data_IF_920297808087
#
_entry.id   IF_920297808087
#
_cell.length_a   1.000
_cell.length_b   1.000
_cell.length_c   1.000
_cell.angle_alpha   90.00
_cell.angle_beta   90.00
_cell.angle_gamma   90.00
#
_symmetry.space_group_name_H-M   'P 1'
#
loop_
_entity.id
_entity.type
_entity.pdbx_description
1 polymer ?
#
# COMPACT_ATOMS: atom_id res chain seq x y z
N UNK A 1 -13.69 -15.32 28.55
CA UNK A 1 -13.91 -14.88 27.25
C UNK A 1 -12.32 -14.75 26.46
N UNK A 2 -11.81 -15.86 26.36
CA UNK A 2 -10.28 -15.62 26.04
C UNK A 2 -9.71 -16.90 25.50
N UNK A 3 -9.95 -17.98 24.97
CA UNK A 3 -9.66 -19.24 23.81
C UNK A 3 -9.87 -19.17 23.04
N UNK A 4 -11.54 -18.49 22.44
CA UNK A 4 -11.99 -18.68 21.11
C UNK A 4 -12.78 -17.60 20.50
N UNK A 5 -12.60 -17.45 19.25
CA UNK A 5 -13.25 -16.62 18.11
C UNK A 5 -14.13 -17.18 17.18
N UNK A 6 -15.40 -16.46 16.81
CA UNK A 6 -15.89 -17.05 15.57
C UNK A 6 -14.99 -16.77 14.42
N UNK A 7 -15.20 -18.19 13.61
CA UNK A 7 -14.40 -18.50 12.59
C UNK A 7 -13.36 -19.21 12.72
N UNK A 8 -12.55 -19.37 14.28
CA UNK A 8 -11.85 -20.59 14.75
C UNK A 8 -12.16 -21.63 13.94
N UNK A 9 -11.20 -22.62 13.50
CA UNK A 9 -11.41 -24.01 13.37
C UNK A 9 -10.94 -24.82 14.61
N UNK A 10 -11.88 -25.85 14.51
CA UNK A 10 -12.05 -26.22 16.00
C UNK A 10 -12.30 -28.22 15.86
N UNK A 11 -11.38 -28.71 16.53
CA UNK A 11 -11.78 -30.01 16.65
C UNK A 11 -12.55 -30.76 17.69
N UNK A 12 -13.81 -31.47 17.87
CA UNK A 12 -14.48 -32.19 18.72
C UNK A 12 -13.62 -32.84 19.96
N UNK A 13 -13.45 -33.09 21.03
CA UNK A 13 -12.40 -33.45 21.59
C UNK A 13 -13.41 -34.95 22.23
N UNK A 14 -14.75 -35.32 21.86
CA UNK A 14 -15.43 -35.73 22.08
C UNK A 14 -16.74 -36.49 20.67
N UNK A 15 -17.50 -37.31 21.35
CA UNK A 15 -18.86 -37.73 20.46
C UNK A 15 -19.76 -36.58 20.82
N UNK A 16 -20.52 -35.77 19.92
CA UNK A 16 -21.68 -34.59 20.24
C UNK A 16 -22.38 -34.16 18.99
N UNK A 17 -23.90 -34.85 19.38
CA UNK A 17 -24.77 -35.33 17.95
C UNK A 17 -24.44 -35.71 16.90
N UNK A 18 -24.34 -35.12 15.49
CA UNK A 18 -23.88 -36.00 14.24
C UNK A 18 -22.37 -35.67 14.54
N UNK A 19 -21.37 -35.05 15.11
CA UNK A 19 -19.81 -34.95 15.24
C UNK A 19 -19.54 -35.70 16.09
N UNK A 20 -18.46 -36.43 15.14
CA UNK A 20 -17.26 -37.95 16.40
C UNK A 20 -16.35 -36.85 16.79
N UNK A 21 -15.89 -37.87 17.91
CA UNK A 21 -14.38 -37.33 18.17
C UNK A 21 -13.29 -37.51 17.05
N UNK A 22 -12.47 -36.42 17.40
CA UNK A 22 -11.69 -36.07 15.95
C UNK A 22 -12.56 -35.11 14.68
N UNK A 23 -13.37 -35.03 14.57
CA UNK A 23 -14.30 -34.49 13.44
C UNK A 23 -14.23 -33.01 13.68
N UNK A 24 -13.98 -32.02 12.45
CA UNK A 24 -13.02 -30.66 12.85
C UNK A 24 -14.75 -29.45 12.46
N UNK A 25 -15.13 -28.28 12.67
CA UNK A 25 -15.86 -27.36 12.38
C UNK A 25 -15.68 -26.59 12.67
N UNK A 26 -16.89 -25.38 12.22
CA UNK A 26 -16.01 -23.69 12.62
C UNK A 26 -16.79 -23.28 13.57
N UNK A 27 -16.20 -22.58 14.31
CA UNK A 27 -17.25 -21.37 15.37
C UNK A 27 -17.80 -20.73 14.39
N UNK A 28 -19.75 -20.62 14.20
CA UNK A 28 -20.29 -19.78 13.95
C UNK A 28 -20.80 -18.39 14.96
N UNK A 29 -21.18 -18.71 15.83
CA UNK A 29 -21.39 -17.66 16.95
C UNK A 29 -20.73 -18.30 18.15
N UNK A 30 -21.68 -17.74 19.35
CA UNK A 30 -21.02 -17.84 20.83
C UNK A 30 -22.60 -17.77 21.81
N UNK A 31 -22.57 -18.93 22.83
CA UNK A 31 -23.96 -18.68 23.40
C UNK A 31 -23.17 -18.00 25.12
N UNK A 32 -24.29 -17.94 25.48
CA UNK A 32 -24.18 -17.31 26.47
C UNK A 32 -23.29 -18.19 27.37
N UNK A 33 -21.96 -17.39 28.65
CA UNK A 33 -21.33 -18.19 29.55
C UNK A 33 -20.48 -18.74 29.13
N UNK A 34 -20.67 -19.86 28.22
CA UNK A 34 -19.09 -20.56 27.44
C UNK A 34 -19.10 -21.73 26.88
N UNK A 35 -20.30 -21.59 25.88
CA UNK A 35 -20.77 -22.37 24.64
C UNK A 35 -20.70 -21.43 23.39
N UNK A 36 -20.43 -22.21 22.22
CA UNK A 36 -20.06 -21.87 20.72
C UNK A 36 -21.03 -22.61 20.12
N UNK A 37 -21.81 -21.95 18.95
CA UNK A 37 -21.94 -22.66 17.98
C UNK A 37 -21.31 -23.09 17.07
N UNK A 38 -20.79 -24.47 16.39
CA UNK A 38 -19.87 -25.43 15.63
C UNK A 38 -20.10 -25.72 14.22
N UNK A 39 -20.59 -25.01 13.21
CA UNK A 39 -20.60 -25.88 11.88
C UNK A 39 -19.56 -26.85 11.97
N UNK A 40 -20.29 -28.03 11.63
CA UNK A 40 -19.73 -28.67 10.51
C UNK A 40 -20.64 -29.94 9.89
N UNK A 41 -20.17 -29.95 8.80
CA UNK A 41 -20.28 -30.43 7.05
C UNK A 41 -21.52 -29.11 7.23
N UNK A 42 -22.95 -29.60 7.40
CA UNK A 42 -23.82 -28.77 7.11
C UNK A 42 -25.06 -28.77 8.57
N UNK A 43 -24.73 -28.59 9.71
CA UNK A 43 -25.28 -28.88 11.04
C UNK A 43 -24.70 -28.34 11.83
N UNK A 44 -25.53 -27.39 12.43
CA UNK A 44 -24.65 -26.85 13.23
C UNK A 44 -24.96 -27.45 14.77
N UNK A 45 -24.03 -27.50 15.83
CA UNK A 45 -23.79 -28.13 16.95
C UNK A 45 -23.90 -26.99 18.19
N UNK A 46 -24.68 -26.65 19.05
CA UNK A 46 -24.53 -26.00 20.20
C UNK A 46 -23.63 -26.34 21.03
N UNK A 47 -22.52 -26.55 21.72
CA UNK A 47 -21.36 -27.10 22.24
C UNK A 47 -20.76 -26.01 22.98
N UNK A 48 -20.30 -26.75 24.09
CA UNK A 48 -19.75 -25.91 25.24
C UNK A 48 -18.29 -26.23 24.95
N UNK A 49 -17.63 -24.40 25.10
CA UNK A 49 -15.74 -24.86 24.90
C UNK A 49 -14.92 -26.33 25.72
N UNK A 50 -15.73 -27.06 26.63
CA UNK A 50 -14.56 -28.18 26.84
C UNK A 50 -14.51 -29.46 25.88
N UNK A 51 -15.38 -29.17 24.90
CA UNK A 51 -15.62 -30.00 23.61
C UNK A 51 -15.48 -30.13 22.63
N UNK A 52 -14.44 -29.00 22.64
CA UNK A 52 -13.71 -28.66 21.59
C UNK A 52 -12.56 -28.49 21.56
N UNK A 53 -11.36 -27.93 20.94
CA UNK A 53 -9.85 -27.77 21.28
C UNK A 53 -9.62 -27.21 19.75
N UNK A 54 -9.00 -26.03 20.14
CA UNK A 54 -8.67 -25.30 18.55
C UNK A 54 -7.91 -26.05 17.97
N UNK A 55 -8.06 -26.26 16.28
CA UNK A 55 -7.56 -26.81 15.99
C UNK A 55 -6.33 -25.41 15.26
N UNK A 56 -4.73 -25.66 15.70
CA UNK A 56 -4.16 -24.54 14.97
C UNK A 56 -4.17 -24.62 13.15
N UNK A 57 -4.69 -23.56 12.90
CA UNK A 57 -4.55 -23.66 11.48
C UNK A 57 -3.20 -24.10 10.96
N UNK A 58 -2.67 -24.81 10.82
CA UNK A 58 -1.63 -25.38 10.06
C UNK A 58 -1.65 -23.76 8.64
N UNK A 59 -0.67 -22.99 9.09
CA UNK A 59 -0.36 -21.93 8.08
C UNK A 59 0.14 -22.83 6.93
N UNK A 60 -0.87 -23.07 5.98
CA UNK A 60 -0.03 -23.81 4.80
C UNK A 60 0.48 -22.79 4.38
N UNK A 61 2.06 -23.00 4.35
CA UNK A 61 3.01 -22.15 3.76
C UNK A 61 2.40 -21.38 2.96
N UNK A 62 2.22 -20.13 3.22
CA UNK A 62 2.04 -19.58 2.38
C UNK A 62 2.96 -19.20 0.67
N UNK A 63 2.19 -19.98 -0.24
CA UNK A 63 2.82 -20.08 -1.15
C UNK A 63 2.75 -18.89 -2.16
N UNK A 64 3.33 -17.92 -3.27
CA UNK A 64 3.53 -17.55 -3.79
C UNK A 64 2.78 -17.46 -5.06
N UNK A 65 1.60 -16.75 -5.49
CA UNK A 65 0.58 -17.09 -6.77
C UNK A 65 1.08 -15.55 -7.68
N UNK A 66 1.07 -16.21 -9.18
CA UNK A 66 0.79 -14.90 -10.33
C UNK A 66 0.24 -13.92 -9.97
N UNK A 67 0.59 -12.44 -9.70
CA UNK A 67 -0.60 -11.35 -9.56
C UNK A 67 -0.26 -11.26 -7.85
N UNK A 68 -0.09 -11.75 -7.01
CA UNK A 68 0.22 -11.29 -5.29
C UNK A 68 0.97 -10.36 -5.53
N UNK A 69 0.81 -9.22 -4.25
CA UNK A 69 1.54 -8.21 -4.34
C UNK A 69 2.36 -8.54 -3.09
N UNK A 70 3.83 -8.57 -3.34
CA UNK A 70 4.95 -9.24 -2.20
C UNK A 70 6.11 -8.32 -1.88
N UNK A 71 6.50 -8.26 -0.37
CA UNK A 71 7.68 -7.66 0.31
C UNK A 71 8.52 -7.76 0.32
N UNK A 72 9.48 -7.68 -0.33
CA UNK A 72 11.00 -8.53 -0.10
C UNK A 72 11.71 -8.18 0.63
N UNK A 73 11.65 -9.63 1.98
CA UNK A 73 12.88 -9.95 3.34
C UNK A 73 14.10 -9.37 2.76
N UNK A 74 14.39 -10.64 1.86
CA UNK A 74 15.52 -10.67 1.87
C UNK A 74 16.15 -11.14 0.39
N UNK A 75 16.88 -10.70 -0.11
CA UNK A 75 17.84 -10.31 -1.80
C UNK A 75 19.14 -11.08 -2.03
N UNK A 76 19.18 -12.42 -1.37
CA UNK A 76 20.36 -13.12 -1.05
C UNK A 76 20.19 -14.43 -1.44
N UNK A 77 20.86 -14.83 -2.65
CA UNK A 77 20.84 -16.42 -3.30
C UNK A 77 21.39 -17.18 -2.43
N UNK A 78 21.31 -18.45 -2.82
CA UNK A 78 21.53 -19.51 -1.94
C UNK A 78 23.20 -19.67 -1.43
N UNK A 79 23.69 -18.73 -2.46
CA UNK A 79 25.11 -18.62 -2.72
C UNK A 79 25.32 -17.84 -1.85
N UNK A 80 24.80 -17.06 -1.15
CA UNK A 80 25.06 -15.66 -0.41
C UNK A 80 25.69 -14.26 -1.34
N UNK A 81 25.40 -14.87 -2.83
CA UNK A 81 25.24 -13.43 -3.10
C UNK A 81 24.26 -12.36 -3.81
N UNK A 82 24.54 -11.35 -3.54
CA UNK A 82 23.05 -10.04 -3.94
C UNK A 82 22.56 -10.11 -4.96
N UNK A 83 21.26 -10.43 -4.91
CA UNK A 83 20.22 -9.90 -6.25
C UNK A 83 20.02 -8.63 -6.17
N UNK A 84 20.49 -8.15 -7.43
CA UNK A 84 20.80 -6.79 -7.36
C UNK A 84 19.23 -5.69 -7.93
N UNK A 85 18.68 -6.89 -8.21
CA UNK A 85 17.06 -6.66 -9.11
C UNK A 85 15.98 -6.13 -8.07
N UNK A 86 16.04 -6.62 -6.63
CA UNK A 86 15.20 -6.56 -5.91
C UNK A 86 16.12 -5.90 -4.73
N UNK A 87 15.17 -5.08 -4.10
CA UNK A 87 15.45 -4.09 -2.99
C UNK A 87 14.45 -4.52 -1.52
N UNK A 88 15.09 -5.00 -0.95
CA UNK A 88 14.58 -5.16 0.42
C UNK A 88 13.67 -4.23 1.03
N UNK A 89 12.41 -4.71 1.31
CA UNK A 89 11.20 -3.67 2.04
C UNK A 89 10.45 -2.88 0.78
N UNK A 90 10.91 -3.09 -0.61
CA UNK A 90 10.32 -2.84 -1.40
C UNK A 90 9.10 -4.15 -1.89
N UNK A 91 8.15 -3.58 -2.21
CA UNK A 91 6.87 -4.53 -2.85
C UNK A 91 7.11 -4.50 -4.71
N UNK A 92 6.56 -5.73 -4.95
CA UNK A 92 6.85 -6.85 -6.27
C UNK A 92 5.36 -6.85 -6.43
N UNK A 93 5.15 -7.23 -7.69
CA UNK A 93 4.15 -8.27 -7.97
C UNK A 93 4.58 -9.26 -8.52
N UNK A 94 3.96 -10.79 -7.79
CA UNK A 94 4.59 -11.63 -9.03
C UNK A 94 4.07 -11.67 -10.46
N UNK A 95 5.44 -12.21 -11.25
CA UNK A 95 5.06 -12.56 -12.84
C UNK A 95 4.66 -13.48 -12.71
N UNK A 96 5.11 -14.47 -12.33
CA UNK A 96 5.68 -15.82 -12.73
C UNK A 96 6.35 -16.45 -11.47
N UNK A 97 5.98 -18.09 -11.39
CA UNK A 97 6.14 -18.79 -10.56
C UNK A 97 6.02 -20.58 -10.89
N UNK A 98 7.96 -20.87 -10.45
CA UNK A 98 8.66 -22.09 -11.49
C UNK A 98 8.95 -22.77 -9.79
N UNK A 99 9.31 -23.92 -10.01
CA UNK A 99 9.95 -24.78 -9.40
C UNK A 99 11.46 -24.81 -9.54
N UNK A 100 12.33 -24.17 -7.85
CA UNK A 100 13.85 -24.36 -8.49
C UNK A 100 13.79 -25.75 -8.24
N UNK A 101 15.55 -25.91 -8.30
CA UNK A 101 16.49 -27.32 -8.14
C UNK A 101 16.86 -28.43 -7.28
N UNK A 102 16.03 -27.47 -5.95
CA UNK A 102 15.58 -27.70 -4.73
C UNK A 102 14.46 -28.19 -4.52
N UNK A 103 13.80 -28.12 -5.34
CA UNK A 103 12.18 -28.92 -5.51
C UNK A 103 11.31 -27.51 -4.46
N UNK A 104 11.59 -26.12 -4.32
CA UNK A 104 11.40 -25.04 -3.41
C UNK A 104 10.55 -24.07 -4.28
N UNK A 105 9.78 -23.22 -4.17
CA UNK A 105 9.02 -21.97 -4.87
C UNK A 105 9.82 -21.38 -5.59
N UNK A 106 10.07 -20.93 -6.56
CA UNK A 106 10.82 -19.69 -7.27
C UNK A 106 10.06 -18.74 -7.63
N UNK A 107 10.16 -17.42 -7.74
CA UNK A 107 9.28 -16.47 -8.43
C UNK A 107 9.78 -15.36 -8.74
N UNK A 108 9.50 -15.01 -10.12
CA UNK A 108 9.84 -13.99 -10.65
C UNK A 108 8.90 -13.01 -10.56
N UNK A 109 9.72 -11.72 -10.42
CA UNK A 109 9.02 -10.53 -10.75
C UNK A 109 9.78 -9.12 -11.92
N UNK A 110 8.83 -8.39 -12.41
CA UNK A 110 9.03 -7.66 -13.33
C UNK A 110 9.97 -8.63 -14.71
N UNK A 111 9.42 -9.78 -15.13
CA UNK A 111 9.99 -10.63 -15.93
C UNK A 111 11.61 -10.33 -16.27
N UNK A 112 12.20 -10.55 -14.84
CA UNK A 112 13.74 -10.53 -14.61
C UNK A 112 14.17 -12.02 -14.37
N UNK A 113 14.87 -12.91 -15.00
CA UNK A 113 15.48 -14.10 -14.93
C UNK A 113 16.03 -14.40 -13.32
N UNK A 114 15.80 -13.76 -12.55
CA UNK A 114 16.66 -13.90 -11.21
C UNK A 114 15.80 -14.23 -10.30
N UNK A 115 15.75 -15.46 -9.56
CA UNK A 115 14.05 -16.33 -9.19
C UNK A 115 15.02 -15.64 -7.27
N UNK A 116 13.68 -15.41 -6.67
CA UNK A 116 13.70 -15.27 -5.51
C UNK A 116 12.88 -16.54 -4.66
N UNK A 117 12.99 -16.92 -3.78
CA UNK A 117 11.87 -17.90 -3.02
C UNK A 117 11.06 -17.64 -2.17
N UNK A 118 9.92 -18.50 -1.70
CA UNK A 118 8.70 -17.98 -1.20
C UNK A 118 8.92 -17.55 -0.08
N UNK A 119 10.19 -18.00 0.76
CA UNK A 119 10.96 -17.47 2.42
C UNK A 119 11.62 -15.84 2.63
N UNK A 120 11.79 -15.45 1.33
CA UNK A 120 12.25 -14.16 0.92
C UNK A 120 11.64 -13.47 1.12
N UNK A 121 10.19 -13.41 0.99
CA UNK A 121 9.08 -12.45 0.97
C UNK A 121 8.18 -12.62 2.73
N UNK A 122 7.65 -11.67 2.81
CA UNK A 122 6.43 -11.42 3.55
C UNK A 122 5.30 -11.63 2.94
N UNK A 123 4.43 -12.51 3.83
CA UNK A 123 3.38 -13.01 3.04
C UNK A 123 2.46 -11.54 2.97
N UNK A 124 1.18 -11.15 2.04
CA UNK A 124 0.41 -10.58 1.81
C UNK A 124 -0.13 -10.34 3.18
N UNK A 125 -0.58 -8.95 3.64
CA UNK A 125 -1.77 -9.11 4.61
C UNK A 125 -3.33 -9.51 4.17
N UNK A 126 -3.53 -10.08 4.14
CA UNK A 126 -4.89 -10.38 4.13
C UNK A 126 -6.29 -9.29 3.98
N UNK A 127 -6.37 -9.30 2.92
CA UNK A 127 -7.58 -7.98 2.54
C UNK A 127 -8.45 -8.51 2.98
N UNK A 128 -8.67 -7.02 3.43
CA UNK A 128 -10.40 -7.18 3.80
C UNK A 128 -11.16 -6.48 3.14
N UNK A 129 -12.07 -6.71 2.53
CA UNK A 129 -13.30 -6.68 1.88
C UNK A 129 -14.24 -4.89 2.89
N UNK A 130 -14.22 -3.79 1.86
CA UNK A 130 -15.18 -2.84 2.71
C UNK A 130 -16.02 -2.02 1.59
N UNK A 131 -17.57 -2.08 2.11
CA UNK A 131 -18.47 -1.68 0.93
C UNK A 131 -18.41 -0.29 0.59
N UNK A 132 -18.47 0.09 -0.74
CA UNK A 132 -18.08 1.55 -1.37
C UNK A 132 -16.75 1.05 -2.13
N UNK A 133 -16.00 0.41 -1.91
CA UNK A 133 -14.36 0.29 -2.29
C UNK A 133 -14.41 -0.18 -3.50
N UNK A 134 -13.08 -0.01 -4.33
CA UNK A 134 -12.39 -0.74 -5.49
C UNK A 134 -11.37 -2.19 -4.80
N UNK A 135 -11.60 -2.98 -5.75
CA UNK A 135 -10.36 -3.37 -5.45
C UNK A 135 -9.75 -4.46 -6.74
N UNK A 136 -8.74 -4.95 -7.21
CA UNK A 136 -7.83 -5.23 -8.14
C UNK A 136 -8.01 -6.73 -7.82
N UNK A 137 -8.28 -7.37 -9.31
CA UNK A 137 -8.13 -8.78 -9.20
C UNK A 137 -6.80 -9.23 -9.51
N UNK A 138 -6.75 -10.53 -9.48
CA UNK A 138 -5.19 -11.35 -9.85
C UNK A 138 -5.00 -10.99 -11.57
N UNK A 139 -6.11 -11.28 -12.65
CA UNK A 139 -5.57 -10.67 -13.65
C UNK A 139 -5.47 -8.90 -13.52
N UNK A 140 -5.38 -8.52 -12.85
CA UNK A 140 -5.13 -6.97 -12.71
C UNK A 140 -6.65 -6.13 -13.36
N UNK A 141 -7.32 -6.39 -13.12
CA UNK A 141 -9.12 -5.59 -13.32
C UNK A 141 -9.17 -4.78 -11.97
N UNK A 142 -9.86 -3.32 -12.43
CA UNK A 142 -10.63 -3.26 -11.55
C UNK A 142 -12.54 -3.82 -11.12
N UNK A 143 -12.51 -3.90 -9.61
CA UNK A 143 -14.23 -4.51 -9.50
C UNK A 143 -14.42 -4.47 -8.59
N UNK A 144 -15.56 -3.65 -8.24
CA UNK A 144 -16.48 -2.03 -7.40
C UNK A 144 -17.37 -1.53 -8.30
N UNK A 145 -17.58 -0.92 -7.42
CA UNK A 145 -18.13 -0.35 -5.91
C UNK A 145 -18.25 -1.88 -5.35
N UNK A 146 -17.95 -2.28 -4.21
CA UNK A 146 -18.18 -3.48 -3.52
C UNK A 146 -19.53 -3.26 -2.81
N UNK A 147 -20.55 -4.10 -2.79
CA UNK A 147 -21.74 -3.54 -1.92
C UNK A 147 -21.96 -5.04 -0.96
N UNK A 148 -22.44 -4.96 0.12
CA UNK A 148 -22.65 -5.77 1.24
C UNK A 148 -23.75 -6.80 1.02
N UNK A 149 -23.31 -7.86 0.45
CA UNK A 149 -24.32 -9.06 0.20
C UNK A 149 -25.52 -9.25 0.91
N UNK A 150 -25.24 -9.84 2.37
CA UNK A 150 -25.74 -10.52 3.30
C UNK A 150 -26.58 -11.17 3.28
N UNK A 151 -26.46 -12.23 3.09
CA UNK A 151 -27.24 -13.15 2.73
C UNK A 151 -27.94 -14.01 3.94
N UNK A 152 -27.41 -14.51 4.81
CA UNK A 152 -27.52 -14.79 5.90
C UNK A 152 -26.74 -14.56 7.39
N UNK A 153 -26.89 -14.48 8.18
CA UNK A 153 -25.86 -15.04 9.35
C UNK A 153 -24.91 -15.74 9.25
N UNK A 154 -24.20 -15.27 9.35
CA UNK A 154 -22.62 -15.99 9.00
C UNK A 154 -21.72 -15.91 7.83
N UNK A 155 -22.45 -15.43 6.76
CA UNK A 155 -22.09 -15.23 5.18
C UNK A 155 -21.59 -13.52 5.36
N UNK A 156 -20.61 -13.26 5.67
CA UNK A 156 -19.75 -11.80 5.39
C UNK A 156 -19.62 -12.17 4.03
N UNK A 157 -20.30 -12.05 3.19
CA UNK A 157 -19.99 -11.84 1.69
C UNK A 157 -20.25 -10.41 1.15
N UNK A 158 -19.55 -10.47 0.07
CA UNK A 158 -19.35 -8.67 -0.73
C UNK A 158 -20.04 -9.20 -1.93
N UNK A 159 -20.63 -8.12 -2.81
CA UNK A 159 -21.41 -8.27 -4.64
C UNK A 159 -20.38 -7.29 -4.91
N UNK A 160 -19.69 -7.55 -6.27
CA UNK A 160 -19.64 -6.35 -7.53
C UNK A 160 -19.40 -7.01 -8.57
N UNK A 161 -19.77 -5.74 -9.99
CA UNK A 161 -19.90 -6.60 -11.01
C UNK A 161 -18.63 -6.98 -11.58
N UNK A 162 -18.35 -7.73 -12.30
CA UNK A 162 -16.98 -7.88 -13.13
C UNK A 162 -17.71 -8.57 -14.56
N UNK A 163 -17.21 -7.90 -15.49
CA UNK A 163 -17.81 -7.92 -16.58
C UNK A 163 -18.83 -8.19 -16.89
N UNK A 164 -20.10 -7.28 -16.27
CA UNK A 164 -21.28 -7.10 -16.58
C UNK A 164 -21.97 -7.88 -15.49
N UNK A 165 -21.42 -8.94 -14.94
CA UNK A 165 -21.92 -9.93 -14.04
C UNK A 165 -21.63 -10.23 -13.10
N UNK A 166 -22.81 -9.82 -11.75
CA UNK A 166 -22.39 -10.10 -10.73
C UNK A 166 -21.59 -11.13 -10.26
N UNK A 167 -20.53 -10.74 -9.20
CA UNK A 167 -19.68 -11.75 -8.63
C UNK A 167 -19.88 -11.62 -6.86
N UNK A 168 -19.35 -12.67 -6.37
CA UNK A 168 -19.62 -12.43 -5.03
C UNK A 168 -18.33 -13.15 -4.29
N UNK A 169 -17.76 -12.27 -3.34
CA UNK A 169 -16.42 -12.70 -2.70
C UNK A 169 -16.63 -12.65 -0.98
N UNK A 170 -15.86 -13.44 -0.69
CA UNK A 170 -15.71 -13.72 0.54
C UNK A 170 -14.86 -12.31 1.32
N UNK A 171 -14.73 -12.41 2.66
CA UNK A 171 -14.07 -11.04 2.88
C UNK A 171 -12.44 -10.88 3.21
N UNK A 172 -11.96 -12.30 2.82
CA UNK A 172 -10.22 -12.56 2.01
C UNK A 172 -10.03 -12.14 1.23
N UNK A 173 -11.59 -11.76 0.45
CA UNK A 173 -11.00 -11.24 -0.92
C UNK A 173 -11.06 -12.52 -2.27
N UNK A 174 -11.31 -14.23 -1.53
CA UNK A 174 -11.97 -15.03 -3.01
C UNK A 174 -12.69 -15.29 -3.43
N UNK A 175 -13.28 -15.39 -4.43
CA UNK A 175 -14.56 -15.67 -5.03
C UNK A 175 -15.15 -16.58 -4.85
N UNK A 176 -16.30 -16.86 -4.16
CA UNK A 176 -17.13 -17.62 -3.70
C UNK A 176 -17.51 -18.87 -4.38
N UNK A 177 -17.28 -18.50 -5.70
CA UNK A 177 -17.03 -19.95 -6.32
C UNK A 177 -15.91 -20.98 -6.97
N UNK A 178 -15.20 -20.08 -6.28
CA UNK A 178 -13.35 -20.48 -6.48
C UNK A 178 -13.47 -20.34 -8.11
N UNK A 179 -13.80 -19.19 -8.71
CA UNK A 179 -13.12 -18.95 -9.86
C UNK A 179 -11.30 -18.07 -9.51
N UNK A 180 -10.34 -18.44 -9.38
CA UNK A 180 -9.07 -18.26 -8.66
C UNK A 180 -8.50 -16.75 -9.84
N UNK A 181 -9.28 -17.17 -10.95
CA UNK A 181 -8.44 -15.48 -11.65
C UNK A 181 -8.91 -14.37 -11.22
N UNK A 182 -10.07 -14.51 -10.89
CA UNK A 182 -11.05 -13.11 -10.28
C UNK A 182 -10.69 -12.36 -8.71
N UNK A 183 -9.91 -13.55 -8.00
CA UNK A 183 -9.58 -13.43 -7.16
C UNK A 183 -9.07 -11.81 -6.42
N UNK A 184 -9.85 -11.60 -5.54
CA UNK A 184 -9.11 -10.07 -5.00
C UNK A 184 -7.76 -10.03 -4.25
N UNK A 185 -6.85 -9.00 -4.70
CA UNK A 185 -5.45 -9.55 -4.13
C UNK A 185 -5.29 -7.84 -3.71
N UNK A 186 -5.84 -6.82 -3.75
CA UNK A 186 -5.42 -5.77 -3.38
C UNK A 186 -6.94 -4.76 -3.73
N UNK A 187 -6.57 -3.72 -2.33
CA UNK A 187 -7.61 -2.34 -3.08
C UNK A 187 -7.13 -1.83 -3.87
N UNK A 188 -7.55 -0.97 -5.50
CA UNK A 188 -7.59 -0.91 -6.03
C UNK A 188 -7.64 0.57 -5.52
N UNK A 189 -6.26 1.17 -5.20
CA UNK A 189 -5.90 2.61 -5.27
C UNK A 189 -5.70 3.28 -7.22
N UNK A 190 -6.45 4.53 -7.46
CA UNK A 190 -6.23 4.78 -8.63
C UNK A 190 -4.57 5.21 -8.73
N UNK A 191 -4.20 4.52 -9.15
CA UNK A 191 -2.69 5.18 -9.65
C UNK A 191 -2.27 7.17 -10.26
N UNK A 192 -2.17 7.49 -10.07
CA UNK A 192 -1.92 9.04 -10.42
C UNK A 192 -1.88 9.43 -11.98
N UNK A 193 -3.02 9.23 -12.70
CA UNK A 193 -2.71 9.20 -14.56
C UNK A 193 -2.30 10.34 -14.71
N UNK A 194 -0.91 9.71 -15.15
CA UNK A 194 -0.11 10.64 -16.38
C UNK A 194 -1.01 10.63 -17.78
N UNK A 195 -1.86 11.13 -17.73
CA UNK A 195 -2.45 11.74 -19.23
C UNK A 195 -1.92 11.93 -20.65
N UNK A 196 -1.10 10.97 -21.09
CA UNK A 196 -1.03 11.32 -22.57
C UNK A 196 -2.51 10.85 -23.33
N UNK A 197 -2.81 12.31 -24.04
CA UNK A 197 -4.01 11.95 -25.01
C UNK A 197 -3.57 12.56 -26.14
N UNK A 198 -4.22 12.02 -26.98
CA UNK A 198 -4.42 12.30 -28.72
C UNK A 198 -5.69 12.82 -29.15
N UNK A 199 -5.89 13.78 -29.90
CA UNK A 199 -6.86 14.40 -30.47
C UNK A 199 -8.75 13.77 -30.29
N UNK A 200 -9.38 13.97 -30.16
CA UNK A 200 -10.58 15.18 -30.71
C UNK A 200 -11.22 15.49 -29.71
N UNK A 201 -11.90 16.34 -29.56
CA UNK A 201 -12.39 17.58 -28.84
C UNK A 201 -12.10 17.56 -27.19
N UNK A 202 -11.29 18.50 -26.53
CA UNK A 202 -11.13 18.36 -25.27
C UNK A 202 -11.82 18.79 -24.37
N UNK A 203 -11.94 18.02 -23.09
CA UNK A 203 -12.56 18.71 -22.29
C UNK A 203 -11.78 19.52 -21.64
N UNK A 204 -12.77 20.29 -20.39
CA UNK A 204 -11.49 21.43 -19.80
C UNK A 204 -10.22 20.73 -19.45
N UNK A 205 -9.28 20.93 -19.27
CA UNK A 205 -7.67 20.39 -18.79
C UNK A 205 -7.69 20.37 -17.15
N UNK A 206 -8.12 21.83 -17.20
CA UNK A 206 -8.13 22.42 -15.66
C UNK A 206 -9.14 22.68 -14.76
N UNK A 207 -9.16 22.92 -13.69
CA UNK A 207 -10.90 23.38 -12.56
C UNK A 207 -10.82 24.86 -12.45
N UNK A 208 -11.11 25.33 -11.78
CA UNK A 208 -10.96 26.50 -11.24
C UNK A 208 -10.59 26.21 -9.84
N UNK A 209 -9.78 26.62 -9.35
CA UNK A 209 -9.20 26.17 -7.81
C UNK A 209 -7.68 25.42 -7.95
N UNK A 210 -7.56 24.50 -9.18
CA UNK A 210 -6.40 24.12 -9.24
C UNK A 210 -4.98 24.90 -9.20
N UNK A 211 -4.32 24.55 -8.91
CA UNK A 211 -2.98 24.83 -8.95
C UNK A 211 -1.82 24.79 -10.33
N UNK A 212 -1.35 25.75 -10.79
CA UNK A 212 -0.48 25.09 -12.11
C UNK A 212 0.47 25.77 -12.24
N UNK A 213 1.49 25.75 -12.65
CA UNK A 213 2.80 26.47 -13.46
C UNK A 213 2.52 26.61 -14.90
N UNK A 214 2.66 28.28 -15.04
CA UNK A 214 2.89 28.25 -16.04
C UNK A 214 4.09 28.12 -17.60
N UNK A 215 3.73 27.29 -18.47
CA UNK A 215 4.46 26.65 -19.35
C UNK A 215 4.58 28.06 -21.03
N UNK A 216 3.76 29.18 -20.62
CA UNK A 216 4.04 29.91 -22.13
C UNK A 216 5.29 30.74 -22.21
N UNK A 217 5.57 31.02 -23.06
CA UNK A 217 7.08 31.70 -23.44
C UNK A 217 6.45 33.57 -23.35
N UNK A 218 5.81 33.70 -22.17
CA UNK A 218 5.77 35.20 -21.67
C UNK A 218 5.89 35.74 -20.69
N UNK A 219 5.28 36.67 -19.98
CA UNK A 219 5.91 36.78 -18.25
C UNK A 219 5.47 36.21 -17.70
N UNK A 220 4.56 35.34 -17.33
CA UNK A 220 4.28 34.75 -16.65
C UNK A 220 4.80 33.27 -16.35
N UNK A 221 6.20 32.87 -17.44
CA UNK A 221 6.51 31.55 -17.91
C UNK A 221 7.42 31.09 -16.93
N UNK A 222 6.89 30.10 -16.15
CA UNK A 222 7.53 29.06 -14.69
C UNK A 222 7.05 29.68 -13.54
N UNK A 223 6.54 30.57 -13.20
CA UNK A 223 5.32 31.47 -12.04
C UNK A 223 4.49 30.22 -11.74
N UNK A 224 4.03 30.30 -11.13
CA UNK A 224 2.61 29.21 -9.96
C UNK A 224 1.89 30.27 -9.95
N UNK A 225 0.77 29.69 -10.64
CA UNK A 225 -0.52 30.06 -10.11
C UNK A 225 -2.20 29.68 -9.68
N UNK A 226 -3.14 30.04 -9.45
CA UNK A 226 -4.19 29.39 -9.21
C UNK A 226 -5.26 29.59 -10.49
N UNK A 227 -5.95 28.75 -11.09
CA UNK A 227 -7.26 29.03 -11.96
C UNK A 227 -8.29 29.54 -10.87
N UNK A 228 -8.60 31.26 -11.31
CA UNK A 228 -9.51 31.29 -10.38
C UNK A 228 -11.06 31.78 -11.21
N UNK A 229 -10.89 31.46 -12.77
CA UNK A 229 -12.02 31.40 -14.07
C UNK A 229 -11.56 30.78 -14.84
N UNK A 230 -12.18 29.80 -15.89
CA UNK A 230 -12.16 29.39 -17.11
C UNK A 230 -13.21 29.76 -18.05
N UNK A 231 -12.45 30.57 -19.38
CA UNK A 231 -13.34 30.88 -20.52
C UNK A 231 -13.51 29.63 -21.31
N UNK A 232 -14.61 29.31 -21.14
CA UNK A 232 -15.07 27.89 -21.92
C UNK A 232 -15.34 28.21 -23.47
N UNK A 233 -15.07 29.52 -24.11
CA UNK A 233 -15.65 29.65 -25.35
C UNK A 233 -14.21 29.85 -26.38
N UNK A 234 -12.85 30.09 -25.23
CA UNK A 234 -11.46 30.45 -25.96
C UNK A 234 -10.71 29.64 -25.38
N UNK A 235 -10.53 28.95 -24.34
CA UNK A 235 -9.95 27.76 -24.05
C UNK A 235 -9.01 28.24 -22.83
N UNK A 236 -9.08 29.37 -22.76
CA UNK A 236 -8.16 30.52 -21.62
C UNK A 236 -8.72 30.00 -20.36
N UNK A 237 -7.90 29.94 -19.85
CA UNK A 237 -7.87 30.53 -17.40
C UNK A 237 -7.05 31.66 -17.15
N UNK A 238 -8.57 32.33 -16.40
CA UNK A 238 -7.57 33.44 -15.77
C UNK A 238 -7.16 32.68 -14.59
N UNK A 239 -5.97 33.26 -14.54
CA UNK A 239 -4.81 32.43 -13.32
C UNK A 239 -4.23 33.78 -12.53
N UNK A 240 -4.57 33.52 -11.12
CA UNK A 240 -3.71 34.53 -10.23
C UNK A 240 -2.59 33.74 -9.68
N UNK A 241 -1.32 34.52 -10.54
CA UNK A 241 0.29 34.18 -10.40
C UNK A 241 0.71 34.57 -8.58
N UNK A 242 1.58 34.03 -7.92
CA UNK A 242 1.87 34.29 -7.21
C UNK A 242 3.61 35.17 -7.71
N UNK A 243 3.70 36.40 -6.91
CA UNK A 243 4.48 37.41 -7.54
C UNK A 243 4.68 38.08 -8.45
N UNK A 244 3.78 37.98 -9.16
CA UNK A 244 3.19 38.73 -10.49
C UNK A 244 2.31 39.85 -10.20
N UNK A 245 2.72 41.19 -11.16
CA UNK A 245 1.99 42.30 -10.72
C UNK A 245 1.78 43.41 -12.31
N UNK A 246 2.07 42.40 -13.38
CA UNK A 246 1.85 43.20 -14.88
C UNK A 246 0.67 42.44 -15.25
N UNK A 247 -0.34 42.01 -14.29
CA UNK A 247 -1.07 41.79 -14.99
C UNK A 247 -2.07 42.14 -15.83
N UNK A 248 -3.34 41.75 -16.56
CA UNK A 248 -4.54 41.88 -17.71
C UNK A 248 -5.35 41.44 -17.26
N UNK A 249 -6.00 41.12 -15.95
CA UNK A 249 -7.31 40.77 -15.20
C UNK A 249 -7.54 41.60 -14.55
N UNK A 250 -8.30 41.03 -13.74
CA UNK A 250 -9.32 42.40 -12.55
C UNK A 250 -8.52 43.22 -11.24
N UNK A 251 -7.57 42.24 -10.87
CA UNK A 251 -6.26 42.12 -10.61
C UNK A 251 -4.66 42.36 -11.35
N UNK A 252 -3.81 43.29 -10.70
CA UNK A 252 -2.43 43.16 -11.24
C UNK A 252 -1.86 42.20 -11.26
N UNK A 253 -2.25 40.85 -10.63
CA UNK A 253 -1.76 39.28 -10.43
C UNK A 253 -2.08 38.56 -11.10
N UNK A 254 -3.09 38.70 -12.04
CA UNK A 254 -3.89 38.58 -13.24
C UNK A 254 -3.88 38.14 -14.35
N UNK A 255 -3.61 36.84 -14.63
CA UNK A 255 -3.30 36.95 -16.24
C UNK A 255 -3.93 35.81 -16.58
N UNK A 256 -4.57 35.98 -18.48
CA UNK A 256 -5.15 35.20 -19.17
C UNK A 256 -4.34 34.27 -19.69
N UNK A 257 -4.02 32.89 -19.32
CA UNK A 257 -3.44 31.42 -19.54
C UNK A 257 -3.96 30.34 -20.39
N UNK A 258 -3.22 30.16 -21.76
CA UNK A 258 -3.81 28.97 -22.97
C UNK A 258 -4.27 27.65 -22.11
N UNK A 259 -5.10 26.82 -22.20
CA UNK A 259 -5.09 25.73 -21.14
C UNK A 259 -4.04 24.49 -21.59
N UNK A 260 -3.07 25.18 -22.99
CA UNK A 260 -2.23 24.34 -23.17
C UNK A 260 -0.93 24.82 -22.94
N UNK A 261 -1.08 26.13 -22.42
CA UNK A 261 0.29 26.82 -21.60
C UNK A 261 0.20 26.25 -19.81
N UNK A 262 -1.30 25.84 -19.51
CA UNK A 262 -1.11 25.30 -18.12
C UNK A 262 -0.73 24.32 -17.93
N UNK A 263 0.27 23.93 -16.76
CA UNK A 263 0.52 22.72 -16.74
C UNK A 263 0.31 22.07 -15.59
N UNK A 264 -0.06 21.28 -14.74
CA UNK A 264 0.27 21.11 -13.52
C UNK A 264 1.93 20.64 -12.74
N UNK A 265 1.77 21.57 -11.54
CA UNK A 265 3.37 21.26 -11.00
C UNK A 265 3.89 19.76 -11.30
N UNK A 266 4.63 19.80 -11.59
CA UNK A 266 5.25 18.56 -11.30
C UNK A 266 5.59 17.73 -10.33
N UNK A 267 5.11 16.52 -9.81
CA UNK A 267 4.94 16.16 -8.54
C UNK A 267 6.71 16.57 -8.29
N UNK A 268 7.18 17.01 -7.19
CA UNK A 268 8.32 17.00 -7.10
C UNK A 268 8.84 15.85 -6.36
N UNK A 269 9.89 15.53 -6.30
CA UNK A 269 10.50 14.38 -6.09
C UNK A 269 10.51 14.84 -4.66
N UNK A 270 9.83 14.44 -3.35
CA UNK A 270 9.63 14.90 -2.13
C UNK A 270 10.78 14.58 -1.40
N UNK A 271 11.91 15.37 -1.08
CA UNK A 271 12.37 15.05 -0.34
C UNK A 271 12.43 14.70 1.09
N UNK A 272 12.92 13.76 1.68
CA UNK A 272 12.03 13.61 2.67
C UNK A 272 12.80 14.34 3.49
N UNK A 273 11.96 14.84 4.97
CA UNK A 273 12.58 15.96 5.87
C UNK A 273 12.06 15.67 7.40
N UNK A 274 12.72 16.06 8.15
CA UNK A 274 13.09 15.84 9.33
C UNK A 274 12.64 16.87 10.55
N UNK A 275 11.91 16.93 11.45
CA UNK A 275 11.89 18.31 12.60
C UNK A 275 12.84 17.97 13.50
N UNK A 276 13.62 18.98 13.88
CA UNK A 276 14.81 18.59 15.28
C UNK A 276 14.29 19.87 16.23
N UNK A 277 14.79 19.85 17.19
CA UNK A 277 14.88 21.26 18.30
C UNK A 277 15.94 21.47 18.07
N UNK A 278 15.57 22.75 17.64
CA UNK A 278 17.19 23.59 18.04
C UNK A 278 17.34 24.28 19.36
N UNK A 279 18.57 24.09 19.70
CA UNK A 279 18.62 24.47 21.25
C UNK A 279 20.17 25.65 20.97
N UNK A 280 20.09 26.67 21.43
CA UNK A 280 21.65 27.33 21.34
C UNK A 280 22.24 27.34 19.49
N UNK A 281 21.28 27.11 18.97
CA UNK A 281 21.95 27.16 17.58
C UNK A 281 22.36 25.71 16.96
N UNK A 282 22.39 24.69 17.62
CA UNK A 282 22.36 23.71 17.83
C UNK A 282 21.36 22.03 17.36
N UNK A 283 21.71 21.53 16.11
CA UNK A 283 20.24 20.57 16.14
C UNK A 283 20.58 19.52 17.21
N UNK A 284 19.04 19.32 17.28
CA UNK A 284 18.95 18.44 18.17
C UNK A 284 17.70 17.14 17.70
N UNK A 285 18.46 16.16 17.00
CA UNK A 285 17.20 15.46 15.89
C UNK A 285 16.59 14.37 17.54
N UNK A 286 15.62 13.91 17.76
CA UNK A 286 15.30 12.91 17.90
C UNK A 286 16.24 11.63 17.96
N UNK A 287 16.42 10.53 18.57
CA UNK A 287 17.12 9.22 18.52
C UNK A 287 16.08 8.08 17.21
N UNK A 288 14.77 8.26 17.06
CA UNK A 288 13.77 7.97 16.17
C UNK A 288 13.49 9.59 15.24
N UNK A 289 14.17 10.45 14.40
CA UNK A 289 13.20 11.14 13.92
C UNK A 289 11.54 10.66 12.92
N UNK A 290 10.88 11.55 13.41
CA UNK A 290 9.56 11.43 12.09
C UNK A 290 10.16 11.60 11.02
N UNK A 291 9.94 11.00 9.99
CA UNK A 291 10.34 11.35 8.62
C UNK A 291 9.14 11.71 7.75
N UNK A 292 9.11 13.01 7.71
CA UNK A 292 7.87 13.37 6.53
C UNK A 292 8.47 13.46 5.12
N UNK A 293 7.38 13.16 4.34
CA UNK A 293 7.42 12.91 3.14
C UNK A 293 7.66 14.17 2.29
N UNK A 294 7.91 15.35 2.66
CA UNK A 294 8.38 16.74 2.20
C UNK A 294 8.65 17.53 3.46
N UNK A 295 9.47 18.97 2.56
CA UNK A 295 9.49 19.57 3.39
C UNK A 295 8.51 20.75 4.13
N UNK A 296 6.99 20.53 3.62
CA UNK A 296 6.13 21.56 3.42
C UNK A 296 5.39 20.66 4.54
N UNK A 297 5.86 19.12 4.69
CA UNK A 297 4.68 18.21 5.81
C UNK A 297 5.51 18.41 7.21
N UNK A 298 7.13 18.64 7.17
CA UNK A 298 8.04 18.79 8.09
C UNK A 298 7.87 20.21 8.99
N UNK A 299 7.41 21.25 7.70
CA UNK A 299 6.88 22.57 8.07
C UNK A 299 5.91 22.92 8.71
N UNK A 300 4.76 22.14 8.53
CA UNK A 300 3.65 21.88 9.35
C UNK A 300 3.54 21.42 10.52
N UNK A 301 4.48 19.96 10.82
CA UNK A 301 4.74 19.37 11.89
C UNK A 301 5.92 20.19 13.16
N UNK A 302 6.87 21.10 12.25
CA UNK A 302 7.30 22.78 13.16
C UNK A 302 6.58 23.01 13.73
N UNK A 303 5.41 23.69 12.86
CA UNK A 303 4.78 25.02 13.19
C UNK A 303 3.54 24.19 14.53
N UNK A 304 3.63 23.06 14.43
CA UNK A 304 2.07 22.36 15.55
C UNK A 304 3.51 22.17 16.29
N UNK A 305 4.61 21.61 16.65
CA UNK A 305 5.48 21.52 17.85
C UNK A 305 5.79 22.99 18.56
N UNK A 306 5.99 23.98 17.47
CA UNK A 306 5.96 25.26 18.38
C UNK A 306 5.11 25.70 18.81
N UNK A 307 4.08 25.77 18.18
CA UNK A 307 2.29 26.39 19.49
C UNK A 307 2.50 25.37 20.48
N UNK A 308 3.04 24.04 20.39
CA UNK A 308 2.93 23.23 21.42
C UNK A 308 3.93 23.53 22.63
N UNK A 309 5.17 24.23 22.36
CA UNK A 309 6.37 24.28 23.35
C UNK A 309 6.77 25.40 22.87
N UNK A 310 5.78 26.54 23.60
CA UNK A 310 6.05 27.73 23.54
C UNK A 310 7.74 28.15 24.01
N UNK A 311 8.22 29.14 23.50
CA UNK A 311 10.01 29.64 23.87
C UNK A 311 10.78 28.33 23.20
N UNK A 312 10.06 27.29 22.42
CA UNK A 312 11.00 26.34 22.02
C UNK A 312 11.38 26.90 20.53
N UNK A 313 12.15 26.48 19.49
CA UNK A 313 12.69 26.86 18.45
C UNK A 313 12.83 25.00 17.97
N UNK A 314 12.28 24.79 16.45
CA UNK A 314 12.00 23.72 15.84
C UNK A 314 12.63 24.25 14.00
N UNK A 315 13.45 23.38 13.97
CA UNK A 315 13.99 23.63 12.63
C UNK A 315 13.83 22.38 11.77
N UNK A 316 13.40 22.47 10.53
CA UNK A 316 13.19 21.60 9.28
C UNK A 316 14.80 21.07 8.65
N UNK A 317 14.68 20.09 8.23
CA UNK A 317 16.06 19.29 7.93
C UNK A 317 15.24 18.49 6.28
N UNK A 318 16.15 19.03 5.47
CA UNK A 318 15.90 18.32 4.29
C UNK A 318 17.37 17.11 4.40
N UNK A 319 16.42 16.15 3.56
CA UNK A 319 17.65 14.95 3.22
C UNK A 319 18.35 15.28 2.04
N UNK A 320 19.54 15.84 1.90
CA UNK A 320 20.27 15.86 0.86
C UNK A 320 21.13 15.20 0.45
N UNK A 321 21.73 13.95 0.81
CA UNK A 321 22.66 13.20 0.82
C UNK A 321 22.41 11.76 1.39
N UNK A 322 23.08 10.36 1.32
CA UNK A 322 23.08 9.25 2.52
C UNK A 322 24.61 8.61 2.02
N UNK A 323 25.52 8.65 2.95
CA UNK A 323 26.69 7.80 2.73
C UNK A 323 26.56 6.51 3.99
N UNK A 324 26.92 5.34 3.36
CA UNK A 324 27.38 4.24 3.73
C UNK A 324 28.26 3.86 3.90
N UNK A 325 29.14 3.19 5.32
CA UNK A 325 30.10 3.09 5.66
C UNK A 325 30.73 1.46 5.22
N UNK A 326 31.62 1.45 4.47
CA UNK A 326 31.88 -0.28 4.21
C UNK A 326 32.81 -0.71 5.40
N UNK A 327 33.10 -1.52 5.91
CA UNK A 327 33.64 -2.26 7.18
C UNK A 327 34.66 -2.79 6.03
N UNK A 328 36.25 -2.45 6.35
CA UNK A 328 37.28 -3.48 5.92
C UNK A 328 38.06 -3.58 6.77
N UNK A 329 38.31 -5.71 6.68
CA UNK A 329 39.17 -5.73 7.78
C UNK A 329 40.47 -5.89 7.49
N UNK A 330 41.09 -5.38 8.09
CA UNK A 330 43.25 -5.13 7.46
C UNK A 330 43.56 -6.77 8.14
N UNK A 331 43.67 -7.44 7.16
CA UNK A 331 44.28 -8.71 7.68
C UNK A 331 45.76 -8.28 7.93
N UNK A 332 46.47 -8.39 8.83
CA UNK A 332 47.77 -8.09 9.44
C UNK A 332 48.50 -9.29 9.14
N UNK A 333 49.22 -9.54 8.77
CA UNK A 333 50.25 -10.60 8.38
C UNK A 333 51.72 -10.28 9.16
N UNK A 334 51.53 -11.05 9.98
CA UNK A 334 52.57 -11.03 10.75
C UNK A 334 53.37 -12.28 10.74
N UNK A 335 54.26 -12.21 9.92
CA UNK A 335 55.12 -13.10 10.18
C UNK A 335 56.34 -13.47 11.19
N UNK A 336 56.55 -14.87 11.74
CA UNK A 336 57.25 -15.34 12.68
C UNK A 336 58.50 -16.13 12.20
N UNK A 337 59.44 -15.59 12.08
CA UNK A 337 61.00 -16.75 12.24
C UNK A 337 60.62 -17.91 12.97
N UNK A 338 61.29 -19.15 12.56
CA UNK A 338 61.63 -20.32 13.32
C UNK A 338 62.70 -20.50 13.49
N UNK A 339 63.41 -20.47 14.56
CA UNK A 339 65.16 -21.17 14.48
C UNK A 339 64.92 -22.47 13.41
N UNK A 340 66.54 -22.53 12.59
CA UNK A 340 66.54 -24.10 11.79
C UNK A 340 66.73 -25.21 12.64
#
# INVERSE_FOLDING_TARGET
MGKFKVGDRVRFVMDYGYAKKGDEGTIVSFLAEDGAVVTHKTVNHSCNFSRIELVPVASAEWQPKVGDRVVVTDNITPGGSPIKKYEVGKEYTVTSTCKDSAGGHAVMLLGHHQYLRSDQFAAPTPLTITAGRYYKTRDGRKVGPMEDYGAAPGEDLSIAQVDGNSKLFNRDGTHHFKDRNIDLIAEWVDEPTVIASNDNAAPAKFKVGDRIVSAEDGPTKGLFGVIIGDDKSEAQYIVRFEGFDDGHGTNDNEWWLRAEEAQFPALFTTTPAIVALIENGVALPSTRPVVHASQEAATTEASRLALLHPGQEFGVFVLADSKIADVVEEVVKKTVLRAA
#
